data_IF_590785560380
#
_entry.id   IF_590785560380
#
_cell.length_a   1.000
_cell.length_b   1.000
_cell.length_c   1.000
_cell.angle_alpha   90.00
_cell.angle_beta   90.00
_cell.angle_gamma   90.00
#
_symmetry.space_group_name_H-M   'P 1'
#
loop_
_entity.id
_entity.type
_entity.pdbx_description
1 polymer ?
#
# COMPACT_ATOMS: atom_id res chain seq x y z
N UNK A 1 7.55 -51.06 24.34
CA UNK A 1 6.29 -50.21 23.73
C UNK A 1 5.74 -48.81 23.80
N UNK A 2 5.61 -48.58 25.17
CA UNK A 2 5.43 -47.42 25.52
C UNK A 2 5.87 -45.91 24.96
N UNK A 3 7.13 -46.08 24.72
CA UNK A 3 7.91 -44.96 24.31
C UNK A 3 7.58 -44.38 23.23
N UNK A 4 7.35 -45.77 22.22
CA UNK A 4 6.69 -45.26 20.85
C UNK A 4 5.47 -44.75 20.43
N UNK A 5 4.56 -44.79 21.02
CA UNK A 5 3.51 -43.97 21.68
C UNK A 5 3.46 -42.50 21.97
N UNK A 6 4.14 -42.35 22.89
CA UNK A 6 4.31 -41.09 22.92
C UNK A 6 4.85 -40.29 22.01
N UNK A 7 5.81 -40.59 20.93
CA UNK A 7 6.40 -40.22 19.94
C UNK A 7 5.27 -40.06 18.73
N UNK A 8 4.40 -40.82 18.69
CA UNK A 8 3.34 -40.31 17.49
C UNK A 8 2.18 -40.05 17.85
N UNK A 9 2.06 -39.87 18.93
CA UNK A 9 1.17 -38.85 19.74
C UNK A 9 1.83 -36.82 19.66
N UNK A 10 2.62 -36.98 19.74
CA UNK A 10 3.24 -35.74 18.90
C UNK A 10 3.19 -35.26 17.54
N UNK A 11 3.01 -36.28 16.82
CA UNK A 11 3.21 -35.65 15.50
C UNK A 11 2.11 -35.45 14.87
N UNK A 12 0.60 -36.23 15.17
CA UNK A 12 -0.63 -36.19 15.12
C UNK A 12 -0.53 -34.44 15.35
N UNK A 13 -0.09 -33.83 16.93
CA UNK A 13 -0.64 -32.72 17.40
C UNK A 13 0.28 -31.51 16.53
N UNK A 14 1.25 -31.59 15.63
CA UNK A 14 1.70 -30.74 15.00
C UNK A 14 1.08 -30.67 13.72
N UNK A 15 0.67 -31.34 13.05
CA UNK A 15 -0.50 -31.45 11.79
C UNK A 15 -1.55 -30.79 11.83
N UNK A 16 -1.90 -30.60 13.32
CA UNK A 16 -3.36 -29.73 13.65
C UNK A 16 -3.10 -28.14 13.84
N UNK A 17 -2.36 -27.53 13.60
CA UNK A 17 -1.61 -26.11 13.69
C UNK A 17 -2.03 -25.31 12.15
N UNK A 18 -2.51 -26.65 11.29
CA UNK A 18 -2.30 -26.01 9.95
C UNK A 18 -3.85 -25.15 9.90
N UNK A 19 -4.63 -23.91 10.23
CA UNK A 19 -5.57 -23.73 9.84
C UNK A 19 -6.67 -22.60 10.37
N UNK A 20 -5.68 -22.02 11.37
CA UNK A 20 -6.60 -20.53 12.19
C UNK A 20 -5.64 -19.59 12.27
N UNK A 21 -5.65 -18.74 11.43
CA UNK A 21 -4.49 -17.02 11.52
C UNK A 21 -6.00 -16.11 11.40
N UNK A 22 -5.40 -15.30 12.35
CA UNK A 22 -6.25 -13.71 11.95
C UNK A 22 -4.94 -12.76 12.02
N UNK A 23 -4.80 -11.62 10.94
CA UNK A 23 -3.90 -10.91 11.11
C UNK A 23 -4.20 -9.39 11.05
N UNK A 24 -3.35 -8.67 11.64
CA UNK A 24 -4.65 -7.02 11.91
C UNK A 24 -5.34 -6.74 12.62
N UNK A 25 -6.06 -5.48 13.03
CA UNK A 25 -7.54 -5.48 13.55
C UNK A 25 -8.71 -5.43 12.53
N UNK A 26 -9.89 -5.74 12.76
CA UNK A 26 -10.78 -5.26 12.59
C UNK A 26 -11.36 -3.78 12.56
N UNK A 27 -11.68 -3.54 11.52
CA UNK A 27 -12.05 -1.82 11.66
C UNK A 27 -13.17 -1.99 10.69
N UNK A 28 -14.20 -0.74 11.01
CA UNK A 28 -15.23 -0.48 10.06
C UNK A 28 -15.30 0.36 8.79
N UNK A 29 -15.17 -0.27 7.60
CA UNK A 29 -14.74 0.04 6.35
C UNK A 29 -15.67 1.06 5.68
N UNK A 30 -17.14 0.73 6.24
CA UNK A 30 -18.42 1.59 5.87
C UNK A 30 -18.01 3.23 6.47
N UNK A 31 -17.28 3.47 7.25
CA UNK A 31 -17.11 4.55 7.89
C UNK A 31 -15.78 5.53 7.02
N UNK A 32 -14.87 5.04 6.23
CA UNK A 32 -14.51 5.43 5.50
C UNK A 32 -14.84 6.54 4.70
N UNK A 33 -15.85 6.66 4.15
CA UNK A 33 -16.25 7.94 3.90
C UNK A 33 -16.77 9.47 4.35
N UNK A 34 -16.79 9.03 5.89
CA UNK A 34 -16.97 9.86 6.68
C UNK A 34 -15.49 10.58 6.94
N UNK A 35 -14.46 10.34 6.78
CA UNK A 35 -13.22 10.89 6.35
C UNK A 35 -13.14 12.19 5.07
N UNK A 36 -12.32 12.75 5.48
CA UNK A 36 -12.58 14.48 4.62
C UNK A 36 -10.74 14.42 4.43
N UNK A 37 -10.61 14.35 2.90
CA UNK A 37 -9.45 14.66 3.04
C UNK A 37 -9.10 16.38 3.25
N UNK A 38 -7.80 16.77 3.53
CA UNK A 38 -7.73 17.80 3.89
C UNK A 38 -7.79 18.79 5.48
N UNK A 39 -8.54 17.41 5.66
CA UNK A 39 -9.09 17.61 7.10
C UNK A 39 -9.06 16.18 8.26
N UNK A 40 -9.34 15.22 8.10
CA UNK A 40 -9.51 14.41 8.92
C UNK A 40 -7.91 14.07 9.20
N UNK A 41 -7.24 14.14 10.64
CA UNK A 41 -5.93 13.23 10.95
C UNK A 41 -5.61 12.01 11.26
N UNK A 42 -4.82 11.25 11.36
CA UNK A 42 -4.63 9.91 11.79
C UNK A 42 -5.36 9.69 13.15
N UNK A 43 -5.36 10.27 14.19
CA UNK A 43 -6.36 10.16 14.90
C UNK A 43 -7.86 10.08 14.99
N UNK A 44 -8.27 10.66 13.98
CA UNK A 44 -9.86 10.88 13.48
C UNK A 44 -10.20 9.64 13.20
N UNK A 45 -9.20 9.21 11.76
CA UNK A 45 -9.31 7.68 11.50
C UNK A 45 -9.31 6.60 12.19
N UNK A 46 -8.78 6.96 13.50
CA UNK A 46 -8.61 5.70 13.80
C UNK A 46 -9.99 5.45 14.48
N UNK A 47 -10.79 6.62 15.33
CA UNK A 47 -11.80 6.96 16.01
C UNK A 47 -12.35 6.36 15.20
N UNK A 48 -12.93 7.09 13.24
CA UNK A 48 -13.77 6.96 12.64
C UNK A 48 -13.80 5.27 11.93
N UNK A 49 -12.57 4.42 11.94
CA UNK A 49 -12.52 3.31 11.87
C UNK A 49 -12.86 2.10 12.59
N UNK A 50 -12.74 2.58 14.21
CA UNK A 50 -13.17 2.41 15.01
C UNK A 50 -11.86 1.13 15.40
N UNK A 51 -10.58 1.55 15.10
CA UNK A 51 -9.66 0.62 14.75
C UNK A 51 -8.19 1.03 14.61
N UNK A 52 -6.89 1.28 15.44
CA UNK A 52 -5.89 1.42 14.95
C UNK A 52 -5.10 0.97 14.03
N UNK A 53 -4.37 1.42 12.96
CA UNK A 53 -3.49 0.89 11.96
C UNK A 53 -3.04 -0.07 12.06
N UNK A 54 -2.89 -0.83 11.73
CA UNK A 54 -1.84 -2.25 10.95
C UNK A 54 -0.65 -2.34 11.18
N UNK A 55 -0.05 -1.03 9.99
CA UNK A 55 1.20 -0.13 9.67
C UNK A 55 1.10 0.62 9.50
N UNK A 56 2.17 1.58 9.78
CA UNK A 56 2.40 3.15 9.66
C UNK A 56 3.76 3.15 8.78
N UNK A 57 3.84 3.42 7.87
CA UNK A 57 4.90 4.01 6.58
C UNK A 57 5.51 5.35 6.76
N UNK A 58 6.01 5.94 7.89
CA UNK A 58 6.87 7.12 7.83
C UNK A 58 7.69 7.01 6.50
N UNK A 59 7.34 8.48 5.92
CA UNK A 59 8.33 8.65 4.68
C UNK A 59 9.01 10.09 5.48
N UNK A 60 10.54 10.25 4.44
CA UNK A 60 11.74 11.16 5.03
C UNK A 60 10.54 12.53 5.27
N UNK A 61 9.53 13.04 4.13
CA UNK A 61 9.22 14.07 3.57
C UNK A 61 8.24 14.64 4.80
N UNK A 62 7.94 13.64 5.65
CA UNK A 62 6.89 13.90 6.59
C UNK A 62 5.62 13.09 6.49
N UNK A 63 5.33 12.94 5.22
CA UNK A 63 4.27 12.47 4.94
C UNK A 63 4.24 10.30 5.55
N UNK A 64 3.43 9.78 5.84
CA UNK A 64 2.65 8.50 5.77
C UNK A 64 1.98 8.18 5.09
N UNK A 65 2.28 6.89 4.71
CA UNK A 65 1.65 5.56 4.31
C UNK A 65 0.88 5.05 4.89
N UNK A 66 -0.49 4.72 5.50
CA UNK A 66 -1.33 3.94 7.08
C UNK A 66 -2.09 2.84 6.24
N UNK A 67 -1.82 1.76 6.69
CA UNK A 67 -2.90 0.52 6.55
C UNK A 67 -3.57 0.05 7.65
N UNK A 68 -4.45 0.28 6.74
CA UNK A 68 -5.88 -0.74 7.87
C UNK A 68 -6.27 -1.89 7.36
N UNK A 69 -5.61 -2.87 7.84
CA UNK A 69 -5.63 -4.64 7.15
C UNK A 69 -6.32 -5.04 8.41
N UNK A 70 -7.14 -6.35 7.51
CA UNK A 70 -7.96 -7.22 8.54
C UNK A 70 -7.84 -9.09 7.69
N UNK A 71 -7.46 -9.50 8.13
CA UNK A 71 -6.99 -10.86 7.49
C UNK A 71 -7.77 -12.33 8.46
N UNK A 72 -8.62 -13.31 7.37
CA UNK A 72 -9.09 -14.56 8.56
C UNK A 72 -8.65 -15.58 7.30
N UNK A 73 -7.89 -16.41 7.87
CA UNK A 73 -7.95 -17.65 7.11
C UNK A 73 -8.37 -18.88 7.37
N UNK A 74 -9.26 -19.72 6.89
CA UNK A 74 -9.49 -20.97 8.02
C UNK A 74 -9.54 -22.00 6.18
N UNK A 75 -8.99 -23.19 7.04
CA UNK A 75 -8.72 -24.17 6.04
C UNK A 75 -9.33 -25.57 6.84
N UNK A 76 -10.25 -26.84 6.60
CA UNK A 76 -9.61 -27.15 5.12
C UNK A 76 -11.20 -27.43 4.03
N UNK A 77 -12.06 -26.62 4.33
CA UNK A 77 -13.57 -26.76 3.70
C UNK A 77 -13.28 -25.00 3.67
N UNK A 78 -13.34 -24.27 3.95
CA UNK A 78 -12.56 -23.01 3.40
C UNK A 78 -13.43 -21.51 4.04
N UNK A 79 -12.98 -20.96 4.69
CA UNK A 79 -13.11 -19.13 4.99
C UNK A 79 -12.03 -18.42 4.86
N UNK A 80 -11.69 -17.65 3.50
CA UNK A 80 -10.57 -16.86 3.45
C UNK A 80 -11.40 -15.04 3.56
N UNK A 81 -11.26 -14.48 4.13
CA UNK A 81 -11.26 -13.18 4.40
C UNK A 81 -10.41 -12.06 4.15
N UNK A 82 -10.40 -11.19 3.46
CA UNK A 82 -9.60 -9.91 4.03
C UNK A 82 -9.87 -8.73 3.37
N UNK A 83 -9.87 -7.72 4.44
CA UNK A 83 -10.01 -6.46 3.63
C UNK A 83 -8.83 -5.67 4.34
N UNK A 84 -8.71 -4.48 3.13
CA UNK A 84 -7.66 -3.56 3.44
C UNK A 84 -8.15 -2.03 2.88
N UNK A 85 -7.13 -1.19 3.72
CA UNK A 85 -7.66 0.51 3.27
C UNK A 85 -6.32 0.98 3.51
N UNK A 86 -5.68 2.09 2.20
CA UNK A 86 -4.51 2.11 2.38
C UNK A 86 -4.83 3.69 2.29
N UNK A 87 -4.30 4.79 3.33
CA UNK A 87 -4.49 5.87 3.97
C UNK A 87 -3.21 6.74 3.53
N UNK A 88 -2.89 8.09 2.85
CA UNK A 88 -2.09 8.45 2.55
C UNK A 88 -2.49 9.48 3.50
N UNK A 89 -1.13 10.05 4.39
CA UNK A 89 -1.48 11.67 5.48
C UNK A 89 0.22 12.47 4.91
N UNK A 90 -0.69 13.62 4.58
CA UNK A 90 0.30 14.48 4.54
C UNK A 90 1.40 14.90 5.85
N UNK A 91 2.53 16.05 5.69
CA UNK A 91 3.21 16.07 6.54
C UNK A 91 2.56 17.39 7.61
N UNK A 92 1.82 17.41 7.12
CA UNK A 92 0.54 18.19 8.34
C UNK A 92 -0.12 17.79 8.89
N UNK A 93 0.22 16.49 8.79
CA UNK A 93 -0.50 15.36 9.86
C UNK A 93 -2.13 14.22 8.94
N UNK A 94 -2.66 15.36 8.18
CA UNK A 94 -3.97 15.36 7.54
C UNK A 94 -4.31 14.54 6.37
N UNK A 95 -5.46 13.76 6.31
CA UNK A 95 -5.50 13.10 5.33
C UNK A 95 -5.58 13.48 3.62
N UNK A 96 -4.42 13.44 3.21
CA UNK A 96 -4.49 13.32 1.87
C UNK A 96 -5.54 13.00 0.76
N UNK A 97 -5.69 11.65 0.67
CA UNK A 97 -6.76 10.34 0.05
C UNK A 97 -6.63 9.27 0.58
N UNK A 98 -7.36 8.65 0.12
CA UNK A 98 -7.74 6.78 -0.16
C UNK A 98 -6.63 6.53 -1.33
N UNK A 99 -5.68 5.98 -0.73
CA UNK A 99 -4.92 5.69 -1.98
C UNK A 99 -4.93 3.61 -2.96
N UNK A 100 -5.47 3.02 -1.88
CA UNK A 100 -5.86 2.11 -2.51
C UNK A 100 -6.84 0.96 -1.51
N UNK A 101 -8.50 0.40 -1.77
CA UNK A 101 -8.59 -0.64 -0.86
C UNK A 101 -9.36 -1.61 -1.64
N UNK A 102 -9.08 -3.01 -0.52
CA UNK A 102 -8.78 -4.22 -1.30
C UNK A 102 -10.28 -4.76 -0.38
N UNK A 103 -11.42 -5.86 -1.13
CA UNK A 103 -12.49 -5.92 -0.71
C UNK A 103 -13.36 -5.10 0.60
N UNK A 104 -13.25 -3.75 -0.13
CA UNK A 104 -14.49 -2.67 0.52
C UNK A 104 -15.56 -1.89 -0.41
N UNK A 105 -16.49 -2.55 -0.06
CA UNK A 105 -17.98 -1.65 -0.65
C UNK A 105 -18.05 -0.30 -0.30
N UNK A 106 -17.00 0.70 -1.37
CA UNK A 106 -17.74 1.77 -1.43
C UNK A 106 -18.68 2.27 -2.72
N UNK A 107 -19.20 3.14 -2.35
CA UNK A 107 -20.14 3.76 -3.33
C UNK A 107 -19.39 4.74 -4.29
N UNK A 108 -19.47 4.87 -5.40
CA UNK A 108 -18.06 5.20 -6.98
C UNK A 108 -18.22 6.71 -6.37
N UNK A 109 -19.27 7.96 -5.76
CA UNK A 109 -19.13 9.06 -5.18
C UNK A 109 -18.46 8.74 -3.81
N UNK A 110 -18.44 7.95 -3.31
CA UNK A 110 -17.79 8.26 -1.70
C UNK A 110 -16.33 7.98 -2.08
N UNK A 111 -15.75 6.89 -2.73
CA UNK A 111 -14.36 6.63 -3.33
C UNK A 111 -14.13 7.75 -4.13
N UNK A 112 -14.91 8.69 -4.75
CA UNK A 112 -14.17 9.85 -5.83
C UNK A 112 -14.17 11.43 -4.90
N UNK A 113 -14.97 11.32 -3.68
CA UNK A 113 -14.58 11.85 -2.55
C UNK A 113 -13.58 11.72 -1.94
N UNK A 114 -12.65 10.26 -1.33
CA UNK A 114 -11.73 9.99 -0.96
C UNK A 114 -10.46 10.24 -1.22
N UNK A 115 -10.49 10.50 -3.07
CA UNK A 115 -9.29 10.69 -3.51
C UNK A 115 -8.58 11.86 -3.43
N UNK A 116 -9.04 12.67 -2.66
CA UNK A 116 -8.59 14.26 -2.27
C UNK A 116 -8.54 14.71 -3.75
N UNK A 117 -8.07 16.66 -3.86
CA UNK A 117 -7.58 16.71 -4.56
C UNK A 117 -7.10 16.14 -5.62
N UNK A 118 -7.06 16.78 -6.85
CA UNK A 118 -6.03 16.03 -7.78
C UNK A 118 -4.62 16.32 -7.68
N UNK A 119 -3.51 15.10 -7.55
CA UNK A 119 -2.52 15.38 -7.48
C UNK A 119 -1.91 16.90 -8.38
N UNK A 120 -1.01 17.41 -7.77
CA UNK A 120 -0.42 18.83 -8.68
C UNK A 120 0.04 18.02 -9.52
N UNK A 121 -0.18 18.84 -11.08
CA UNK A 121 0.40 18.29 -12.03
C UNK A 121 1.53 18.24 -12.21
N UNK A 122 2.19 17.21 -12.60
CA UNK A 122 3.70 17.15 -12.68
C UNK A 122 4.09 19.00 -13.14
N UNK A 123 5.04 18.94 -13.08
CA UNK A 123 5.75 20.60 -13.07
C UNK A 123 6.36 20.26 -14.88
N UNK A 124 5.25 20.26 -15.87
CA UNK A 124 6.07 19.93 -17.41
C UNK A 124 6.89 21.21 -17.44
N UNK A 125 8.65 20.76 -17.01
CA UNK A 125 9.40 21.37 -17.50
C UNK A 125 9.32 21.88 -18.77
N UNK A 126 8.79 22.86 -19.50
CA UNK A 126 8.40 23.05 -20.58
C UNK A 126 10.01 22.94 -21.42
N UNK A 127 10.73 21.58 -21.84
CA UNK A 127 11.77 22.05 -22.70
C UNK A 127 11.87 22.63 -23.90
N UNK A 128 12.57 23.60 -23.18
CA UNK A 128 12.14 24.53 -24.47
C UNK A 128 13.40 24.45 -25.57
N UNK A 129 13.05 23.77 -26.64
CA UNK A 129 13.61 23.31 -28.17
C UNK A 129 14.83 23.35 -27.84
N UNK A 130 15.30 22.22 -27.75
CA UNK A 130 16.78 22.19 -27.94
C UNK A 130 17.55 22.93 -28.88
N UNK A 131 18.24 24.09 -29.01
CA UNK A 131 18.49 24.89 -30.51
C UNK A 131 19.44 23.68 -31.39
N UNK A 132 19.18 23.62 -32.37
CA UNK A 132 19.59 22.11 -33.18
C UNK A 132 21.00 21.98 -33.40
N UNK A 133 21.45 21.30 -32.63
CA UNK A 133 23.27 21.02 -32.52
C UNK A 133 23.36 20.84 -33.67
N UNK A 134 24.45 21.76 -34.30
CA UNK A 134 24.73 21.38 -36.07
C UNK A 134 25.73 20.81 -35.88
N UNK A 135 25.46 19.45 -36.34
CA UNK A 135 26.87 18.44 -36.66
C UNK A 135 27.39 19.02 -37.21
N UNK A 136 28.74 18.90 -36.71
CA UNK A 136 29.78 19.29 -37.41
C UNK A 136 30.86 17.95 -37.61
N UNK A 137 30.68 17.74 -38.48
CA UNK A 137 31.38 16.34 -39.26
C UNK A 137 32.84 17.13 -39.19
N UNK A 138 33.53 16.39 -37.89
CA UNK A 138 35.15 16.32 -38.49
C UNK A 138 35.51 14.97 -38.96
N UNK A 139 36.09 14.72 -40.29
CA UNK A 139 36.25 14.04 -41.04
C UNK A 139 37.94 13.65 -40.55
N UNK A 140 37.65 12.18 -39.80
CA UNK A 140 39.72 12.25 -39.63
C UNK A 140 39.99 11.55 -40.55
N UNK A 141 41.21 12.41 -41.43
CA UNK A 141 41.49 11.27 -42.67
C UNK A 141 42.68 10.04 -41.97
N UNK A 142 42.31 9.36 -42.70
CA UNK A 142 43.27 7.68 -42.42
C UNK A 142 44.56 7.79 -42.29
N UNK A 143 44.88 6.79 -41.07
CA UNK A 143 46.40 6.71 -41.16
C UNK A 143 47.15 6.65 -42.18
N UNK A 144 48.29 7.05 -42.06
CA UNK A 144 49.37 6.81 -43.03
C UNK A 144 50.05 5.70 -43.27
N UNK A 145 49.44 4.58 -44.15
CA UNK A 145 50.21 3.09 -43.73
C UNK A 145 51.68 3.35 -44.09
N UNK A 146 52.74 3.61 -43.03
CA UNK A 146 54.47 3.02 -43.49
C UNK A 146 54.71 1.74 -44.09
N UNK A 147 55.57 2.02 -44.86
CA UNK A 147 55.73 0.26 -45.61
C UNK A 147 55.65 -0.94 -44.88
#
# INVERSE_FOLDING_TARGET
MRVVKHLMSWTVAIGLLAGCAATGHNFDPGKLSTLTPGQSTLPDAARALNAQPATVYARRDGSALVLWQHKITFVTDGLYSRKEAWLEFGPDGRLVRLVDSTNILLEPWERQKLLGPPPPAPIVIEQTAQPEVEVITITVPPPARTR
#
